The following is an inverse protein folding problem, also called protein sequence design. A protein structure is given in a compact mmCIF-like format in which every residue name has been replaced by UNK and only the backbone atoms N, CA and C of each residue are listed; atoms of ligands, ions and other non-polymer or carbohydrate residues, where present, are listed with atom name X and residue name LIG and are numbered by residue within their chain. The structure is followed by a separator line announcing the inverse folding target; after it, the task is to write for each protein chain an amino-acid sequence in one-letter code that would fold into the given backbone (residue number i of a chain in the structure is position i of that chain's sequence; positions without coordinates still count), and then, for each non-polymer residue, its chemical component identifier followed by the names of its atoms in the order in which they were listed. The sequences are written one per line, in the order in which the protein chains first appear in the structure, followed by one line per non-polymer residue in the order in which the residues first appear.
data_IF_231028714992
#
_entry.id   IF_231028714992
#
_cell.length_a   1.000
_cell.length_b   1.000
_cell.length_c   1.000
_cell.angle_alpha   90.00
_cell.angle_beta   90.00
_cell.angle_gamma   90.00
#
_symmetry.space_group_name_H-M   'P 1'
#
loop_
_entity.id
_entity.type
_entity.pdbx_description
1 polymer ?
#
# COMPACT_ATOMS: atom_id res chain seq x y z
N UNK A 1 -19.54 -0.63 -32.42
CA UNK A 1 -20.48 -2.01 -32.96
C UNK A 1 -18.76 -3.22 -32.98
N UNK A 2 -19.94 -4.55 -33.66
CA UNK A 2 -19.29 -5.15 -33.88
C UNK A 2 -17.74 -5.51 -34.75
N UNK A 3 -17.96 -4.51 -35.59
CA UNK A 3 -16.54 -4.47 -36.41
C UNK A 3 -15.51 -3.57 -35.70
N UNK A 4 -15.49 -2.98 -34.66
CA UNK A 4 -14.49 -1.99 -33.98
C UNK A 4 -13.83 -3.23 -33.44
N UNK A 5 -14.77 -3.69 -32.42
CA UNK A 5 -14.35 -4.61 -31.71
C UNK A 5 -13.15 -6.19 -32.01
N UNK A 6 -13.76 -6.48 -33.50
CA UNK A 6 -13.14 -7.31 -33.98
C UNK A 6 -11.57 -6.29 -34.51
N UNK A 7 -11.66 -5.34 -35.03
CA UNK A 7 -10.80 -4.74 -35.31
C UNK A 7 -9.57 -4.91 -34.57
N UNK A 8 -9.88 -4.52 -33.29
CA UNK A 8 -9.34 -4.59 -32.07
C UNK A 8 -8.84 -6.01 -31.64
N UNK A 9 -9.19 -7.10 -31.78
CA UNK A 9 -8.83 -8.41 -31.32
C UNK A 9 -7.74 -8.99 -31.61
N UNK A 10 -6.52 -8.85 -31.30
CA UNK A 10 -5.07 -9.69 -31.02
C UNK A 10 -5.03 -11.33 -30.44
N UNK A 11 -4.66 -12.04 -31.44
CA UNK A 11 -4.63 -13.37 -31.26
C UNK A 11 -3.79 -13.62 -30.12
N UNK A 12 -4.38 -14.89 -29.05
CA UNK A 12 -3.38 -14.85 -28.18
C UNK A 12 -2.57 -15.67 -28.20
N UNK A 13 -2.64 -16.36 -29.43
CA UNK A 13 -1.25 -17.32 -29.80
C UNK A 13 -0.10 -16.36 -29.56
N UNK A 14 -0.31 -15.17 -30.42
CA UNK A 14 1.30 -13.77 -30.25
C UNK A 14 1.22 -13.18 -28.88
N UNK A 15 0.77 -13.78 -28.21
CA UNK A 15 1.87 -13.49 -26.73
C UNK A 15 2.60 -14.39 -26.36
N UNK A 16 2.34 -15.84 -26.71
CA UNK A 16 3.26 -17.03 -26.39
C UNK A 16 4.24 -16.44 -27.74
N UNK A 17 3.72 -16.51 -28.74
CA UNK A 17 4.48 -16.10 -30.14
C UNK A 17 5.88 -15.62 -29.86
N UNK A 18 5.89 -13.91 -29.17
CA UNK A 18 6.18 -12.90 -29.00
C UNK A 18 7.13 -12.85 -27.17
N UNK A 19 6.82 -13.31 -26.38
CA UNK A 19 7.01 -13.69 -25.36
C UNK A 19 6.43 -12.61 -24.84
N UNK A 20 5.43 -12.05 -24.67
CA UNK A 20 4.30 -11.28 -24.36
C UNK A 20 3.90 -11.56 -23.01
N UNK A 21 4.61 -10.57 -21.47
CA UNK A 21 3.98 -10.54 -20.59
C UNK A 21 1.94 -10.21 -20.32
N UNK A 22 1.53 -11.05 -19.40
CA UNK A 22 0.12 -10.66 -19.34
C UNK A 22 0.53 -9.73 -18.00
N UNK A 23 0.94 -8.29 -18.42
CA UNK A 23 0.29 -7.61 -17.04
C UNK A 23 1.90 -7.83 -15.99
N UNK A 24 1.85 -8.14 -15.01
CA UNK A 24 2.54 -8.71 -14.15
C UNK A 24 2.70 -10.27 -13.46
N UNK A 25 2.36 -11.01 -14.55
CA UNK A 25 2.80 -12.09 -15.12
C UNK A 25 3.15 -13.04 -15.81
N UNK A 26 4.41 -13.77 -15.92
CA UNK A 26 4.39 -14.47 -17.09
C UNK A 26 4.09 -15.94 -17.68
N UNK A 27 4.19 -16.28 -18.60
CA UNK A 27 3.26 -17.28 -19.46
C UNK A 27 2.90 -18.60 -18.79
N UNK A 28 3.72 -18.95 -17.74
CA UNK A 28 3.35 -20.10 -16.79
C UNK A 28 2.46 -19.56 -15.95
N UNK A 29 2.03 -18.51 -15.70
CA UNK A 29 1.21 -17.64 -14.50
C UNK A 29 2.07 -17.43 -13.19
N UNK A 30 3.23 -17.52 -13.38
CA UNK A 30 3.90 -17.22 -12.09
C UNK A 30 3.94 -15.47 -12.13
N UNK A 31 4.55 -14.81 -11.10
CA UNK A 31 4.45 -13.51 -11.09
C UNK A 31 6.27 -13.05 -11.91
N UNK A 32 6.31 -11.86 -11.80
CA UNK A 32 7.15 -11.16 -12.78
C UNK A 32 8.36 -10.66 -11.39
N UNK A 33 9.26 -10.55 -11.52
CA UNK A 33 10.17 -10.52 -10.75
C UNK A 33 10.57 -8.63 -10.87
N UNK A 34 10.00 -7.58 -10.03
CA UNK A 34 10.04 -6.14 -11.09
C UNK A 34 10.77 -5.41 -9.90
N UNK A 35 11.36 -5.99 -8.87
CA UNK A 35 12.50 -5.38 -8.26
C UNK A 35 12.27 -6.46 -6.85
N UNK A 36 13.20 -5.67 -5.78
CA UNK A 36 13.59 -6.28 -4.05
C UNK A 36 13.25 -4.92 -3.54
N UNK A 37 12.57 -5.47 -2.41
CA UNK A 37 12.49 -5.03 -1.20
C UNK A 37 13.12 -5.92 0.48
N UNK A 38 12.91 -4.66 1.26
CA UNK A 38 13.51 -5.70 2.34
C UNK A 38 12.45 -5.42 3.42
N UNK A 39 11.05 -4.99 2.90
CA UNK A 39 10.22 -4.11 3.53
C UNK A 39 8.65 -5.25 4.10
N UNK A 40 8.73 -6.32 3.09
CA UNK A 40 7.77 -7.24 3.20
C UNK A 40 8.18 -8.26 2.17
N UNK A 41 7.66 -9.62 2.43
CA UNK A 41 7.90 -10.94 1.94
C UNK A 41 6.56 -11.83 1.94
N UNK A 42 6.11 -11.96 0.70
CA UNK A 42 5.51 -13.46 0.43
C UNK A 42 5.96 -14.78 0.12
N UNK A 43 5.29 -15.66 0.72
CA UNK A 43 5.46 -16.70 0.78
C UNK A 43 3.94 -18.08 0.19
N UNK A 44 4.50 -18.21 -0.88
CA UNK A 44 3.17 -19.03 -1.28
C UNK A 44 3.37 -20.18 -2.09
N UNK A 45 4.87 -20.21 -2.31
CA UNK A 45 5.46 -21.43 -3.52
C UNK A 45 6.62 -21.97 -2.80
N UNK A 46 7.06 -23.22 -2.26
CA UNK A 46 8.46 -23.82 -1.83
C UNK A 46 9.04 -24.71 -3.71
N UNK A 47 10.15 -23.93 -3.54
CA UNK A 47 11.31 -24.93 -4.81
C UNK A 47 11.60 -25.83 -4.07
N UNK A 48 11.46 -27.00 -3.92
CA UNK A 48 12.48 -28.42 -4.49
C UNK A 48 13.62 -28.82 -4.65
N UNK A 49 14.42 -29.88 -3.80
CA UNK A 49 15.67 -29.59 -4.69
C UNK A 49 16.42 -29.64 -6.26
N UNK A 50 14.96 -30.23 -6.74
CA UNK A 50 15.47 -30.56 -8.47
C UNK A 50 14.22 -29.02 -9.00
N UNK A 51 14.09 -28.54 -8.16
CA UNK A 51 14.05 -26.68 -8.90
C UNK A 51 12.60 -27.04 -9.24
N UNK A 52 11.54 -27.70 -8.96
CA UNK A 52 10.08 -27.82 -9.33
C UNK A 52 9.50 -27.14 -8.10
N UNK A 53 8.83 -25.74 -8.46
CA UNK A 53 7.69 -24.99 -8.02
C UNK A 53 6.73 -26.01 -6.74
N UNK A 54 6.23 -25.60 -6.14
CA UNK A 54 5.28 -26.08 -5.51
C UNK A 54 4.65 -25.25 -4.52
N UNK A 55 3.17 -25.34 -4.67
CA UNK A 55 2.70 -24.28 -3.54
C UNK A 55 2.41 -24.25 -1.96
N UNK A 56 2.84 -24.11 -1.51
CA UNK A 56 3.15 -23.71 -0.03
C UNK A 56 2.12 -22.95 0.66
N UNK A 57 1.66 -23.50 2.28
CA UNK A 57 0.66 -22.61 3.28
C UNK A 57 1.82 -20.76 2.77
N UNK A 58 0.42 -20.25 2.41
CA UNK A 58 0.90 -18.90 2.43
C UNK A 58 1.23 -17.89 3.88
N UNK A 59 2.18 -17.52 3.60
CA UNK A 59 3.35 -16.52 4.97
C UNK A 59 3.27 -15.16 3.74
N UNK A 60 2.84 -13.92 5.14
CA UNK A 60 3.01 -12.96 4.95
C UNK A 60 4.67 -12.32 6.33
N UNK A 61 5.40 -11.85 5.36
CA UNK A 61 6.31 -10.96 6.56
C UNK A 61 6.71 -9.65 6.58
N UNK A 62 6.39 -8.75 7.39
CA UNK A 62 6.58 -7.53 7.84
C UNK A 62 8.39 -7.34 8.34
N UNK A 63 9.17 -6.93 7.59
CA UNK A 63 10.53 -6.65 8.53
C UNK A 63 10.94 -8.02 8.69
N UNK A 64 10.88 -8.62 8.18
CA UNK A 64 11.14 -10.10 8.77
C UNK A 64 10.36 -10.93 9.76
N UNK A 65 9.74 -9.88 10.46
CA UNK A 65 8.30 -10.87 11.24
C UNK A 65 7.27 -11.72 10.57
N UNK A 66 7.04 -12.35 11.16
CA UNK A 66 6.02 -13.20 10.52
C UNK A 66 4.66 -12.40 10.78
N UNK A 67 3.55 -12.30 9.71
CA UNK A 67 2.43 -11.71 10.38
C UNK A 67 1.70 -11.89 11.61
N UNK A 68 1.59 -13.76 11.56
CA UNK A 68 0.80 -13.76 13.01
C UNK A 68 1.57 -13.37 14.11
N UNK A 69 2.86 -13.61 14.08
CA UNK A 69 3.61 -12.87 15.50
C UNK A 69 3.34 -11.84 15.92
N UNK A 70 3.01 -11.03 15.17
CA UNK A 70 2.64 -9.51 15.04
C UNK A 70 0.90 -9.83 15.61
N UNK A 71 0.29 -10.28 15.25
CA UNK A 71 -1.09 -10.08 15.22
C UNK A 71 -1.64 -10.82 16.62
N UNK A 72 -1.09 -12.08 16.75
CA UNK A 72 -1.64 -12.74 18.16
C UNK A 72 -1.72 -12.00 19.37
N UNK A 73 -0.38 -11.45 20.10
CA UNK A 73 -0.05 -10.63 20.82
C UNK A 73 -1.47 -9.56 20.53
N UNK A 74 -1.71 -8.69 19.97
CA UNK A 74 -2.60 -7.70 19.89
C UNK A 74 -4.28 -8.27 20.08
N UNK A 75 -4.43 -9.41 19.56
CA UNK A 75 -5.80 -9.83 19.79
C UNK A 75 -5.85 -10.31 21.22
N UNK A 76 -5.18 -11.19 21.64
CA UNK A 76 -4.74 -11.53 23.12
C UNK A 76 -4.60 -10.38 24.06
N UNK A 77 -4.44 -8.94 23.82
CA UNK A 77 -4.44 -7.84 24.27
C UNK A 77 -6.09 -6.94 24.39
N UNK A 78 -6.55 -7.34 23.53
CA UNK A 78 -7.47 -6.80 23.01
C UNK A 78 -7.47 -5.28 22.32
N UNK A 79 -6.05 -5.28 21.52
CA UNK A 79 -5.05 -3.61 21.32
C UNK A 79 -5.47 -3.21 19.57
N UNK A 80 -5.20 -1.97 19.54
CA UNK A 80 -5.20 -1.85 18.21
C UNK A 80 -3.61 -1.80 17.73
N UNK A 81 -3.13 -2.33 17.12
CA UNK A 81 -1.92 -2.62 16.58
C UNK A 81 -1.69 -1.33 15.30
N UNK A 82 -2.44 -0.81 15.01
CA UNK A 82 -2.06 0.04 14.01
C UNK A 82 -0.44 0.69 13.43
N UNK A 83 -0.62 1.71 14.70
CA UNK A 83 0.60 2.51 14.90
C UNK A 83 2.20 1.52 15.09
N UNK A 84 1.69 0.95 15.44
CA UNK A 84 2.64 -0.11 16.25
C UNK A 84 3.55 -0.23 14.49
N UNK A 85 2.59 -1.28 13.89
CA UNK A 85 2.82 -2.07 12.43
C UNK A 85 3.08 -0.80 11.72
N UNK A 86 2.51 0.26 11.86
CA UNK A 86 3.07 1.60 10.98
C UNK A 86 4.80 2.08 11.01
N UNK A 87 4.86 2.16 12.56
CA UNK A 87 6.27 1.82 12.87
C UNK A 87 6.88 1.43 12.34
N UNK A 88 7.23 -0.11 12.55
CA UNK A 88 7.18 -1.21 11.99
C UNK A 88 8.20 -1.08 10.60
N UNK A 89 7.46 -0.75 9.81
CA UNK A 89 7.51 -0.48 8.36
C UNK A 89 8.19 0.03 7.98
N UNK A 90 8.28 1.63 8.58
CA UNK A 90 8.63 2.80 8.27
C UNK A 90 10.22 2.44 9.26
N UNK A 91 10.57 2.28 10.39
CA UNK A 91 11.35 2.53 10.81
C UNK A 91 12.20 1.15 10.75
N UNK A 92 12.12 -0.32 10.44
CA UNK A 92 11.93 -1.17 9.66
C UNK A 92 12.72 -2.21 11.46
N UNK A 93 11.88 -1.77 12.84
CA UNK A 93 12.05 -2.27 14.05
C UNK A 93 10.77 -2.15 14.58
N UNK A 94 10.27 -2.79 15.55
CA UNK A 94 9.31 -2.39 16.51
C UNK A 94 9.73 -1.30 17.62
N UNK A 95 8.52 -0.79 17.76
CA UNK A 95 8.55 0.66 18.69
C UNK A 95 8.77 0.28 20.14
N UNK A 96 9.54 0.32 21.24
CA UNK A 96 9.24 0.61 22.16
C UNK A 96 7.70 1.62 23.11
N UNK A 97 7.79 1.55 23.87
CA UNK A 97 6.55 2.59 25.00
C UNK A 97 6.75 3.73 24.50
N UNK A 98 7.77 4.35 24.95
CA UNK A 98 8.19 5.69 24.68
C UNK A 98 8.29 5.88 22.87
N UNK A 99 8.81 5.39 22.33
CA UNK A 99 8.93 5.16 20.76
C UNK A 99 7.07 5.56 20.11
N UNK A 100 6.18 4.07 20.86
CA UNK A 100 5.17 4.20 19.97
C UNK A 100 4.35 5.27 20.80
N UNK A 101 4.50 5.67 22.12
CA UNK A 101 3.89 6.78 22.32
C UNK A 101 4.13 8.41 21.54
N UNK A 102 5.13 8.43 21.32
CA UNK A 102 5.50 10.00 20.68
C UNK A 102 5.42 9.30 18.94
N UNK A 103 5.30 8.47 18.54
CA UNK A 103 4.79 8.03 17.21
C UNK A 103 3.51 8.06 17.32
N UNK A 104 2.44 8.26 17.96
CA UNK A 104 1.17 8.31 18.22
C UNK A 104 0.52 9.69 18.67
N UNK A 105 1.51 10.34 19.35
CA UNK A 105 1.61 11.84 19.34
C UNK A 105 1.75 12.35 18.24
N UNK A 106 2.99 12.37 17.31
CA UNK A 106 3.15 12.89 16.56
C UNK A 106 1.80 12.67 15.02
N UNK A 107 1.58 11.43 15.00
CA UNK A 107 0.37 11.23 14.03
C UNK A 107 -1.30 11.74 14.59
N UNK A 108 -1.23 11.97 15.85
CA UNK A 108 -2.34 13.21 15.87
C UNK A 108 -2.50 14.55 15.59
N UNK A 109 -1.20 14.68 15.92
CA UNK A 109 -0.94 16.28 15.34
C UNK A 109 -0.76 16.24 14.26
N UNK A 110 -0.73 15.71 12.79
CA UNK A 110 -0.79 15.84 11.82
C UNK A 110 -2.13 15.13 11.27
N UNK A 111 -2.68 14.37 12.27
CA UNK A 111 -4.71 13.98 11.36
C UNK A 111 -5.34 15.30 10.89
N UNK A 112 -5.67 16.45 11.83
CA UNK A 112 -6.31 17.68 11.56
C UNK A 112 -5.97 18.27 9.49
N UNK A 113 -6.80 18.27 9.17
CA UNK A 113 -6.93 18.78 7.50
C UNK A 113 -7.20 20.24 7.67
N UNK A 114 -6.61 20.82 6.29
CA UNK A 114 -7.15 22.27 6.70
C UNK A 114 -8.44 22.52 5.93
N UNK A 115 -9.41 24.04 6.00
CA UNK A 115 -10.49 24.22 6.11
C UNK A 115 -11.01 23.69 4.45
N UNK A 116 -9.65 24.42 3.43
CA UNK A 116 -9.99 24.45 1.78
C UNK A 116 -10.36 22.28 1.44
N UNK A 117 -9.27 21.64 2.17
CA UNK A 117 -9.21 20.43 1.91
C UNK A 117 -10.56 19.99 2.35
N UNK A 118 -10.95 20.12 3.54
CA UNK A 118 -12.34 19.65 4.22
C UNK A 118 -13.38 19.92 2.76
N UNK A 119 -13.85 21.27 2.78
CA UNK A 119 -14.91 21.74 1.94
C UNK A 119 -14.76 20.99 0.42
N UNK A 120 -13.44 21.04 -0.44
CA UNK A 120 -12.93 20.35 -1.37
C UNK A 120 -13.64 18.74 -1.36
N UNK A 121 -12.92 17.77 -0.25
CA UNK A 121 -13.97 16.58 -0.22
C UNK A 121 -15.11 16.95 0.11
N UNK A 122 -15.68 17.13 0.62
CA UNK A 122 -17.27 17.09 1.10
C UNK A 122 -17.51 17.76 -0.59
N UNK A 123 -17.27 18.11 -1.59
CA UNK A 123 -17.72 18.88 -2.52
C UNK A 123 -17.32 17.68 -3.74
N UNK A 124 -16.81 16.74 -3.60
CA UNK A 124 -16.27 15.94 -4.29
C UNK A 124 -17.32 14.89 -4.90
N UNK A 125 -18.36 15.07 -5.81
CA UNK A 125 -19.42 14.05 -6.30
C UNK A 125 -18.37 12.76 -6.73
N UNK A 126 -19.16 11.93 -6.43
CA UNK A 126 -18.98 10.16 -7.02
C UNK A 126 -19.29 8.84 -6.54
N UNK A 127 -19.57 7.93 -6.88
CA UNK A 127 -20.23 6.62 -6.34
C UNK A 127 -18.84 5.69 -6.02
N UNK A 128 -17.66 6.33 -6.08
CA UNK A 128 -16.31 5.23 -6.06
C UNK A 128 -15.62 6.01 -5.17
N UNK A 129 -15.58 5.65 -3.77
CA UNK A 129 -14.74 5.87 -2.69
C UNK A 129 -13.13 5.66 -3.14
N UNK A 130 -12.81 4.80 -3.98
CA UNK A 130 -11.39 4.62 -3.76
C UNK A 130 -10.70 5.96 -5.14
N UNK A 131 -11.62 6.34 -6.01
CA UNK A 131 -11.06 7.20 -7.01
C UNK A 131 -11.69 8.65 -6.38
N UNK A 132 -12.54 8.77 -5.02
CA UNK A 132 -12.58 10.12 -4.06
C UNK A 132 -10.90 10.54 -3.79
N UNK A 133 -10.86 9.11 -3.18
CA UNK A 133 -9.88 8.69 -2.24
C UNK A 133 -8.20 9.52 -2.47
N UNK A 134 -8.16 8.93 -4.17
CA UNK A 134 -7.50 9.17 -5.02
C UNK A 134 -7.21 10.23 -5.43
N UNK A 135 -8.55 11.47 -5.79
CA UNK A 135 -8.55 12.70 -6.27
C UNK A 135 -8.07 13.30 -4.62
N UNK A 136 -8.02 13.04 -3.62
CA UNK A 136 -7.75 13.86 -1.89
C UNK A 136 -6.17 13.97 -2.06
N UNK A 137 -5.97 12.65 -2.74
CA UNK A 137 -4.36 12.25 -2.24
C UNK A 137 -3.61 13.28 -3.32
N UNK A 138 -4.32 13.33 -4.19
CA UNK A 138 -3.29 14.36 -5.43
C UNK A 138 -3.48 15.78 -5.53
N UNK A 139 -4.56 16.09 -4.73
CA UNK A 139 -4.75 17.26 -4.10
C UNK A 139 -3.65 17.99 -2.62
N UNK A 140 -3.54 16.99 -1.98
CA UNK A 140 -2.89 17.48 -1.23
C UNK A 140 -1.13 17.85 -1.37
N UNK A 141 -1.09 17.37 -2.67
CA UNK A 141 0.25 17.68 -3.67
C UNK A 141 0.48 19.73 -3.80
N UNK A 142 -0.99 20.26 -4.05
CA UNK A 142 -1.29 21.52 -3.80
C UNK A 142 -0.56 22.21 -2.41
N UNK A 143 -0.83 21.27 -1.37
CA UNK A 143 -0.75 22.15 0.19
C UNK A 143 0.30 21.89 0.70
N UNK A 144 1.53 20.79 -0.23
CA UNK A 144 2.77 20.43 0.25
C UNK A 144 3.68 21.70 -0.09
N UNK A 145 4.60 22.28 0.93
CA UNK A 145 5.48 23.22 1.10
C UNK A 145 6.92 22.62 -0.08
N UNK A 146 7.04 21.31 -0.09
CA UNK A 146 8.00 20.58 -0.96
C UNK A 146 7.61 19.11 -1.51
N UNK A 147 6.84 19.31 -2.27
CA UNK A 147 6.55 18.24 -2.61
C UNK A 147 6.94 17.30 -3.55
N UNK A 148 7.93 18.04 -4.62
CA UNK A 148 9.09 17.00 -4.96
C UNK A 148 10.37 16.72 -4.89
N UNK A 149 10.40 17.29 -3.69
CA UNK A 149 11.60 17.00 -2.55
C UNK A 149 11.54 15.33 -2.29
N UNK A 150 12.63 14.36 -3.03
CA UNK A 150 13.17 13.28 -2.79
C UNK A 150 13.75 13.26 -1.70
N UNK A 151 14.13 13.46 -1.18
CA UNK A 151 15.36 13.73 0.61
C UNK A 151 14.46 12.38 1.48
N UNK A 152 14.97 11.83 1.66
CA UNK A 152 14.74 10.95 2.96
C UNK A 152 14.06 11.50 3.75
N UNK A 153 14.47 12.87 4.36
CA UNK A 153 13.11 13.31 5.13
C UNK A 153 12.44 14.07 5.16
N UNK A 154 12.25 14.38 4.01
CA UNK A 154 10.33 14.85 3.39
C UNK A 154 10.05 13.71 3.13
N UNK A 155 10.55 12.79 2.47
CA UNK A 155 9.81 11.34 2.24
C UNK A 155 9.09 10.46 3.26
N UNK A 156 9.85 10.94 4.40
CA UNK A 156 9.63 10.68 5.85
C UNK A 156 8.19 11.52 6.39
N UNK A 157 8.52 12.78 5.94
CA UNK A 157 7.54 13.68 6.62
C UNK A 157 6.06 13.51 5.84
N UNK A 158 5.88 13.10 4.43
CA UNK A 158 4.96 12.81 3.46
C UNK A 158 4.61 11.60 3.87
N UNK A 159 5.60 10.55 4.51
CA UNK A 159 4.41 9.46 4.37
C UNK A 159 3.75 9.18 6.26
N UNK A 160 4.26 10.06 6.97
CA UNK A 160 3.87 10.34 7.90
C UNK A 160 2.26 10.93 8.22
N UNK A 161 2.49 11.93 7.23
CA UNK A 161 1.13 13.17 7.21
C UNK A 161 0.13 12.06 5.90
N UNK A 162 0.42 11.55 5.01
CA UNK A 162 -0.72 10.58 4.75
C UNK A 162 -1.39 9.65 5.51
N UNK A 163 -0.23 8.87 6.31
CA UNK A 163 -0.80 7.91 7.29
C UNK A 163 -1.98 8.65 8.29
N UNK A 164 -1.15 9.45 8.90
CA UNK A 164 -1.94 10.42 9.89
C UNK A 164 -3.15 10.78 9.42
N UNK A 165 -3.56 11.56 7.82
CA UNK A 165 -4.58 12.38 7.21
C UNK A 165 -5.75 11.54 6.99
N UNK A 166 -5.05 9.80 6.27
CA UNK A 166 -6.45 9.24 5.67
C UNK A 166 -7.24 8.77 6.77
N UNK A 167 -7.36 8.66 7.69
CA UNK A 167 -8.65 8.56 8.02
C UNK A 167 -9.43 9.67 8.64
N UNK A 168 -8.84 10.64 8.21
CA UNK A 168 -9.46 12.08 8.09
C UNK A 168 -10.48 12.20 7.01
N UNK A 169 -9.63 12.39 6.32
CA UNK A 169 -10.10 12.39 4.56
C UNK A 169 -11.05 11.30 4.56
N UNK A 170 -11.35 9.78 4.62
CA UNK A 170 -12.12 8.77 4.51
C UNK A 170 -13.17 9.16 5.26
N UNK A 171 -12.82 9.45 6.91
CA UNK A 171 -14.27 10.08 6.93
C UNK A 171 -15.15 11.52 6.67
N UNK A 172 -14.63 12.33 5.87
CA UNK A 172 -15.22 13.31 5.04
C UNK A 172 -15.46 12.73 3.59
N UNK A 173 -15.02 11.79 3.25
CA UNK A 173 -15.20 11.37 1.70
C UNK A 173 -16.23 10.54 1.71
N UNK A 174 -16.74 10.60 3.06
CA UNK A 174 -18.13 9.08 2.86
C UNK A 174 -19.30 9.10 3.39
N UNK A 175 -19.13 10.78 3.85
CA UNK A 175 -20.30 11.33 4.64
C UNK A 175 -21.34 12.54 3.48
#
# INVERSE_FOLDING_TARGET
SDEVKNSCKIDNELFSKYGVKRGLRNDDGTGVLVGLTNIGNVVGYERKPDGTLCPAEGKLYYRGYELMDLVEPLLQEKRCGFEEIAFLLLSGQLPDKEELAAFKELLNDNMPLDHRTIVHIIDLEGSNIMNILARCVLEMYTFDPNPDDISRDNLMRQSIELIAKFPTIIAYAYN
#
